data_IF_213921548011
#
_entry.id   IF_213921548011
#
_cell.length_a   1.000
_cell.length_b   1.000
_cell.length_c   1.000
_cell.angle_alpha   90.00
_cell.angle_beta   90.00
_cell.angle_gamma   90.00
#
_symmetry.space_group_name_H-M   'P 1'
#
loop_
_entity.id
_entity.type
_entity.pdbx_description
1 polymer ?
#
# COMPACT_ATOMS: atom_id res chain seq x y z
N UNK A 1 -4.74 -4.33 -21.47
CA UNK A 1 -4.91 -3.21 -21.74
C UNK A 1 -3.52 -3.52 -22.73
N UNK A 2 -3.79 -3.01 -24.36
CA UNK A 2 -2.34 -3.44 -25.38
C UNK A 2 -1.48 -2.17 -25.29
N UNK A 3 -1.81 -1.36 -25.66
CA UNK A 3 -0.44 -0.41 -25.83
C UNK A 3 -0.63 1.13 -25.07
N UNK A 4 -1.80 0.62 -24.24
CA UNK A 4 -1.93 2.29 -23.21
C UNK A 4 -1.23 1.42 -22.08
N UNK A 5 -0.14 2.67 -21.75
CA UNK A 5 -0.06 2.70 -20.23
C UNK A 5 -0.27 3.72 -19.17
N UNK A 6 -0.03 3.45 -17.74
CA UNK A 6 -0.70 4.21 -16.96
C UNK A 6 -1.62 5.52 -17.43
N UNK A 7 -0.41 6.02 -17.98
CA UNK A 7 -0.74 7.83 -18.50
C UNK A 7 -1.94 7.70 -18.99
N UNK A 8 -1.76 6.91 -20.06
CA UNK A 8 -2.78 7.27 -21.28
C UNK A 8 -4.29 6.89 -20.28
N UNK A 9 -4.30 5.68 -19.57
CA UNK A 9 -5.88 5.12 -19.03
C UNK A 9 -6.54 6.68 -17.92
N UNK A 10 -5.58 7.00 -17.07
CA UNK A 10 -5.70 8.25 -16.28
C UNK A 10 -5.90 9.41 -17.42
N UNK A 11 -5.37 10.02 -18.32
CA UNK A 11 -5.59 10.88 -19.11
C UNK A 11 -7.13 10.61 -19.47
N UNK A 12 -7.49 9.50 -20.46
CA UNK A 12 -8.70 9.13 -20.85
C UNK A 12 -9.27 9.23 -19.75
N UNK A 13 -9.80 9.01 -18.26
CA UNK A 13 -10.88 8.57 -17.21
C UNK A 13 -10.62 10.62 -16.87
N UNK A 14 -10.01 11.76 -17.24
CA UNK A 14 -9.85 12.99 -17.39
C UNK A 14 -10.88 13.43 -18.11
N UNK A 15 -10.30 13.64 -19.56
CA UNK A 15 -11.12 13.73 -20.34
C UNK A 15 -12.61 13.51 -20.58
N UNK A 16 -12.84 12.51 -20.39
CA UNK A 16 -14.07 11.31 -20.33
C UNK A 16 -14.92 11.37 -18.54
N UNK A 17 -14.37 12.40 -17.82
CA UNK A 17 -14.37 12.33 -16.70
C UNK A 17 -15.71 11.27 -15.77
N UNK A 18 -14.65 9.45 -16.16
CA UNK A 18 -15.31 8.66 -15.34
C UNK A 18 -14.62 8.50 -14.14
N UNK A 19 -15.84 8.62 -13.39
CA UNK A 19 -15.70 8.03 -11.79
C UNK A 19 -14.80 6.49 -11.61
N UNK A 20 -13.99 6.78 -11.15
CA UNK A 20 -13.05 6.12 -10.20
C UNK A 20 -13.08 5.08 -8.77
N UNK A 21 -13.29 4.31 -8.44
CA UNK A 21 -12.81 4.29 -7.00
C UNK A 21 -12.53 5.01 -6.28
N UNK A 22 -13.24 5.86 -4.83
CA UNK A 22 -12.04 6.46 -3.88
C UNK A 22 -11.33 6.10 -3.58
N UNK A 23 -10.48 4.72 -3.24
CA UNK A 23 -9.45 4.36 -2.84
C UNK A 23 -8.03 4.53 -3.87
N UNK A 24 -8.67 5.41 -4.85
CA UNK A 24 -7.58 6.03 -6.17
C UNK A 24 -7.42 7.35 -5.26
N UNK A 25 -8.29 7.98 -4.69
CA UNK A 25 -8.67 9.08 -4.69
C UNK A 25 -8.34 10.06 -5.95
N UNK A 26 -7.67 11.21 -6.15
CA UNK A 26 -7.96 11.88 -7.42
C UNK A 26 -7.12 12.18 -8.25
N UNK A 27 -7.01 12.21 -9.40
CA UNK A 27 -5.96 12.17 -10.62
C UNK A 27 -5.84 13.62 -10.71
N UNK A 28 -4.20 13.60 -10.34
CA UNK A 28 -3.64 14.68 -10.58
C UNK A 28 -2.25 14.96 -11.58
N UNK A 29 -1.37 16.26 -12.28
CA UNK A 29 -0.62 15.91 -13.09
C UNK A 29 0.46 16.33 -11.86
N UNK A 30 1.64 15.53 -11.68
CA UNK A 30 2.58 15.33 -11.01
C UNK A 30 3.62 16.26 -11.48
N UNK A 31 4.35 16.25 -10.24
CA UNK A 31 5.88 16.97 -10.84
C UNK A 31 6.78 16.58 -12.19
N UNK A 32 6.68 15.47 -12.21
CA UNK A 32 7.60 14.95 -13.56
C UNK A 32 6.61 14.58 -14.62
N UNK A 33 5.71 14.94 -15.09
CA UNK A 33 4.99 15.58 -15.73
C UNK A 33 3.95 14.41 -16.12
N UNK A 34 3.67 13.60 -14.85
CA UNK A 34 3.27 12.22 -15.60
C UNK A 34 1.37 12.34 -14.75
N UNK A 35 0.52 11.61 -15.27
CA UNK A 35 -0.81 11.81 -14.24
C UNK A 35 -0.53 10.69 -13.26
N UNK A 36 -0.92 11.06 -11.98
CA UNK A 36 -0.87 10.14 -11.06
C UNK A 36 -2.17 9.91 -10.29
N UNK A 37 -2.46 9.08 -9.31
CA UNK A 37 -3.45 8.47 -8.07
C UNK A 37 -2.58 9.13 -6.73
N UNK A 38 -3.67 10.23 -6.04
CA UNK A 38 -3.62 10.27 -5.04
C UNK A 38 -3.33 9.69 -3.87
N UNK A 39 -4.41 8.46 -3.97
CA UNK A 39 -4.44 7.20 -3.26
C UNK A 39 -3.64 5.72 -3.70
N UNK A 40 -4.18 4.95 -3.54
CA UNK A 40 -3.53 3.59 -3.90
C UNK A 40 -3.07 3.66 -5.68
N UNK A 41 -1.95 3.03 -5.71
CA UNK A 41 -1.77 3.18 -7.20
C UNK A 41 -2.22 1.65 -8.28
N UNK A 42 -1.96 0.54 -7.75
CA UNK A 42 -2.79 -0.26 -7.92
C UNK A 42 -3.42 -0.98 -6.29
N UNK A 43 -5.05 -1.72 -6.78
CA UNK A 43 -5.24 -2.80 -6.01
C UNK A 43 -5.40 -3.96 -6.74
N UNK A 44 -6.01 -4.99 -5.72
CA UNK A 44 -5.86 -6.16 -5.85
C UNK A 44 -6.45 -7.07 -5.01
N UNK A 45 -6.78 -8.19 -4.32
CA UNK A 45 -6.50 -9.19 -3.62
C UNK A 45 -6.31 -8.53 -2.36
N UNK A 46 -6.78 -8.30 -1.48
CA UNK A 46 -6.84 -7.93 0.49
C UNK A 46 -5.69 -9.03 0.86
N UNK A 47 -5.42 -10.03 0.64
CA UNK A 47 -4.72 -11.26 0.82
C UNK A 47 -3.54 -11.40 0.30
N UNK A 48 -3.08 -11.48 -1.04
CA UNK A 48 -2.24 -11.53 -1.51
C UNK A 48 -1.15 -10.68 -1.00
N UNK A 49 0.20 -11.70 -1.07
CA UNK A 49 1.67 -11.60 -0.51
C UNK A 49 2.76 -11.30 -1.88
N UNK A 50 1.76 -11.83 -3.62
CA UNK A 50 2.29 -11.81 -4.58
C UNK A 50 2.89 -10.19 -4.80
N UNK A 51 4.44 -10.57 -4.86
CA UNK A 51 5.36 -9.48 -5.54
C UNK A 51 5.50 -8.39 -3.91
N UNK A 52 4.92 -8.57 -2.69
CA UNK A 52 5.09 -8.01 -1.60
C UNK A 52 6.72 -7.72 -1.00
N UNK A 53 7.47 -8.89 -1.43
CA UNK A 53 9.01 -8.65 -1.56
C UNK A 53 9.70 -7.69 -2.10
N UNK A 54 8.94 -6.71 -2.93
CA UNK A 54 9.59 -6.01 -3.97
C UNK A 54 8.84 -4.47 -3.64
N UNK A 55 8.25 -4.43 -2.91
CA UNK A 55 7.56 -3.38 -1.85
C UNK A 55 8.36 -2.59 -1.56
N UNK A 56 8.36 -1.37 -0.90
CA UNK A 56 8.72 -0.87 0.03
C UNK A 56 8.14 -0.26 0.90
N UNK A 57 9.09 -0.72 2.14
CA UNK A 57 8.22 -0.39 3.09
C UNK A 57 7.54 1.42 3.41
N UNK A 58 6.32 1.97 3.80
CA UNK A 58 5.75 0.39 4.06
C UNK A 58 4.88 -0.03 3.04
N UNK A 59 4.43 -1.67 3.11
CA UNK A 59 4.50 -1.95 1.91
C UNK A 59 2.42 -2.65 2.00
N UNK A 60 2.20 -2.75 1.69
CA UNK A 60 0.76 -3.01 1.22
C UNK A 60 -0.08 -3.54 2.49
N UNK A 61 0.81 -5.01 3.14
CA UNK A 61 0.37 -5.58 4.56
C UNK A 61 0.18 -4.53 5.52
N UNK A 62 1.36 -3.82 5.69
CA UNK A 62 1.45 -2.86 6.88
C UNK A 62 0.78 -1.82 6.46
N UNK A 63 0.09 -0.95 5.37
CA UNK A 63 -0.66 -0.04 5.30
C UNK A 63 -1.85 -0.65 5.54
N UNK A 64 -2.29 -2.09 5.05
CA UNK A 64 -3.85 -2.27 5.34
C UNK A 64 -3.88 -2.62 6.85
N UNK A 65 -2.63 -3.00 7.83
CA UNK A 65 -2.81 -3.48 9.67
C UNK A 65 -2.79 -1.71 10.17
N UNK A 66 -2.01 -0.75 8.99
CA UNK A 66 -2.46 0.65 9.72
C UNK A 66 -3.63 1.56 9.23
N UNK A 67 -4.15 0.81 8.51
CA UNK A 67 -5.42 1.61 7.48
C UNK A 67 -6.16 2.66 8.78
N UNK A 68 -6.48 3.76 8.38
CA UNK A 68 -7.59 4.67 9.47
C UNK A 68 -8.86 3.30 9.34
N UNK A 69 -9.53 2.86 7.96
CA UNK A 69 -10.59 1.98 7.95
C UNK A 69 -10.69 0.46 8.68
N UNK A 70 -11.35 0.60 9.89
CA UNK A 70 -11.59 -0.32 11.02
C UNK A 70 -11.75 -1.57 9.94
N UNK A 71 -12.76 -1.60 8.93
CA UNK A 71 -13.04 -2.93 8.09
C UNK A 71 -11.49 -3.44 7.53
N UNK A 72 -10.78 -2.48 7.05
CA UNK A 72 -9.68 -3.27 6.72
C UNK A 72 -8.36 -3.26 7.61
N UNK A 73 -8.07 -3.08 8.70
CA UNK A 73 -8.02 -3.45 9.84
C UNK A 73 -8.35 -5.10 10.32
N UNK A 74 -9.46 -5.12 11.02
CA UNK A 74 -10.27 -6.24 10.85
C UNK A 74 -10.20 -7.38 10.17
N UNK A 75 -9.99 -7.07 8.83
CA UNK A 75 -9.85 -8.30 7.61
C UNK A 75 -8.50 -8.35 7.22
N UNK A 76 -7.53 -7.47 7.64
CA UNK A 76 -5.91 -7.35 7.99
C UNK A 76 -5.44 -8.68 8.73
N UNK A 77 -6.17 -8.35 9.71
CA UNK A 77 -5.56 -9.16 10.93
C UNK A 77 -6.30 -10.57 10.89
N UNK A 78 -7.81 -10.28 10.70
CA UNK A 78 -8.17 -12.45 10.34
C UNK A 78 -7.48 -12.31 9.23
N UNK A 79 -6.94 -12.37 8.20
CA UNK A 79 -6.35 -13.24 7.07
C UNK A 79 -5.07 -13.25 7.93
N UNK A 80 -4.18 -12.42 8.65
CA UNK A 80 -2.76 -12.95 8.95
C UNK A 80 -2.49 -13.97 9.82
N UNK A 81 -3.79 -14.46 10.53
CA UNK A 81 -4.31 -15.69 11.30
C UNK A 81 -4.31 -16.32 10.85
N UNK A 82 -5.20 -16.61 9.35
CA UNK A 82 -5.36 -17.94 8.89
C UNK A 82 -3.91 -18.47 8.82
N UNK A 83 -4.33 -20.20 9.10
CA UNK A 83 -3.67 -21.18 9.18
C UNK A 83 -3.52 -22.46 8.41
N UNK A 84 -2.79 -22.51 7.71
CA UNK A 84 -2.74 -24.05 6.95
C UNK A 84 -1.31 -24.77 7.76
N UNK A 85 -1.75 -25.92 7.54
CA UNK A 85 -0.67 -27.15 8.40
C UNK A 85 0.09 -26.60 9.48
N UNK A 86 -0.22 -25.58 10.56
CA UNK A 86 0.65 -25.06 11.91
C UNK A 86 1.29 -23.90 11.34
N UNK A 87 1.12 -23.61 10.34
CA UNK A 87 1.85 -22.21 9.87
C UNK A 87 0.55 -21.37 9.58
N UNK A 88 0.79 -19.99 10.11
CA UNK A 88 -0.05 -19.15 10.19
C UNK A 88 0.26 -18.27 9.01
N UNK A 89 -0.46 -17.28 7.78
CA UNK A 89 -0.18 -16.65 7.10
C UNK A 89 1.25 -15.67 7.11
N UNK A 90 1.07 -15.16 8.40
CA UNK A 90 2.04 -14.31 9.17
C UNK A 90 2.96 -14.63 8.91
N UNK A 91 2.76 -15.77 9.60
CA UNK A 91 4.35 -16.45 9.44
C UNK A 91 5.03 -16.78 8.40
N UNK A 92 3.89 -17.39 7.34
CA UNK A 92 4.51 -17.93 6.13
C UNK A 92 4.93 -16.19 5.24
N UNK A 93 4.54 -15.11 5.46
CA UNK A 93 5.04 -14.03 4.96
C UNK A 93 6.55 -13.90 5.67
N UNK A 94 6.69 -13.93 6.92
CA UNK A 94 7.79 -13.39 7.65
C UNK A 94 8.95 -14.47 7.27
N UNK A 95 8.98 -15.55 7.03
CA UNK A 95 9.85 -16.44 6.22
C UNK A 95 10.36 -16.46 4.96
N UNK A 96 9.47 -15.79 4.36
CA UNK A 96 9.46 -14.74 2.88
C UNK A 96 10.13 -13.50 3.23
N UNK A 97 10.55 -13.21 4.14
CA UNK A 97 11.45 -11.73 4.87
C UNK A 97 9.97 -10.46 4.15
N UNK A 98 9.23 -10.66 4.89
CA UNK A 98 7.90 -9.66 4.51
C UNK A 98 7.99 -8.98 5.78
N UNK A 99 7.70 -8.28 6.07
CA UNK A 99 7.34 -7.64 7.25
C UNK A 99 5.94 -7.03 7.29
N UNK A 100 5.20 -7.27 8.69
CA UNK A 100 3.88 -7.51 8.32
C UNK A 100 3.31 -6.13 9.74
N UNK A 101 4.22 -5.96 10.31
CA UNK A 101 4.17 -4.57 11.45
C UNK A 101 5.14 -3.26 10.74
N UNK A 102 5.21 -2.32 11.21
CA UNK A 102 5.76 -1.16 11.04
C UNK A 102 6.46 -1.04 12.27
N UNK A 103 7.40 -1.04 12.55
CA UNK A 103 8.56 -0.74 13.10
C UNK A 103 8.74 0.76 13.53
N UNK A 104 8.20 1.74 14.36
CA UNK A 104 8.42 2.98 14.29
C UNK A 104 9.57 3.31 14.31
N UNK A 105 9.73 3.96 12.95
CA UNK A 105 11.18 4.58 13.19
C UNK A 105 11.01 5.72 14.22
N UNK A 106 11.83 5.23 15.19
CA UNK A 106 12.19 6.63 16.34
C UNK A 106 12.76 7.37 15.20
N UNK A 107 12.49 8.58 14.59
CA UNK A 107 13.16 9.67 13.72
C UNK A 107 13.08 10.47 15.17
N UNK A 108 14.38 11.11 15.55
CA UNK A 108 14.62 12.13 15.56
C UNK A 108 14.33 13.19 16.50
N UNK A 109 14.19 12.87 17.74
CA UNK A 109 13.80 13.58 19.14
C UNK A 109 15.41 14.42 20.35
N UNK A 110 16.34 13.55 19.39
CA UNK A 110 17.63 13.85 20.29
C UNK A 110 18.48 14.90 19.72
N UNK A 111 18.04 15.56 18.12
CA UNK A 111 19.05 17.12 17.83
C UNK A 111 18.54 17.80 18.31
N UNK A 112 17.68 18.15 19.36
CA UNK A 112 17.80 19.17 20.18
C UNK A 112 18.16 19.56 21.67
N UNK A 113 19.40 18.78 22.03
CA UNK A 113 20.49 18.86 23.02
C UNK A 113 21.25 19.57 23.38
N UNK A 114 21.90 19.78 21.82
CA UNK A 114 23.66 20.27 21.44
C UNK A 114 23.92 21.44 20.49
N UNK A 115 23.09 22.55 20.77
CA UNK A 115 23.82 23.50 20.39
C UNK A 115 23.22 24.69 21.52
N UNK A 116 24.13 24.71 22.43
CA UNK A 116 23.83 25.84 23.23
C UNK A 116 25.37 26.73 23.82
#
# INVERSE_FOLDING_TARGET
>A
MGFWIRADVLQYKMDHRIPICCIYGEVVWDKTGEWVTTGESRTGCVMCGFGCHLEKEPNRIQRLRCSKNPVHRRMCEGILKIENHGVTYEEALQRCHIATTIEEIQSDAEDKGRAA
#
